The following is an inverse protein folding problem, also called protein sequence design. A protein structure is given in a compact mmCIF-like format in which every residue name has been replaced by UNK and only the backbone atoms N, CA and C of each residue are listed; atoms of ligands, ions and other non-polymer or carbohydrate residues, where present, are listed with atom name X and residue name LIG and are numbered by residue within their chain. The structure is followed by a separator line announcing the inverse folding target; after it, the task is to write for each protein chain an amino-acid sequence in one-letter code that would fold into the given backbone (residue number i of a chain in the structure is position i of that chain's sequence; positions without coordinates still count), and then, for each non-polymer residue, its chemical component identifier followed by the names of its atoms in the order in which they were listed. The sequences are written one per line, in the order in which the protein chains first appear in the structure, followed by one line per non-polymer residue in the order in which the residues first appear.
data_IF_550458392038
#
_entry.id   IF_550458392038
#
_cell.length_a   1.000
_cell.length_b   1.000
_cell.length_c   1.000
_cell.angle_alpha   90.00
_cell.angle_beta   90.00
_cell.angle_gamma   90.00
#
_symmetry.space_group_name_H-M   'P 1'
#
loop_
_entity.id
_entity.type
_entity.pdbx_description
1 polymer ?
#
# COMPACT_ATOMS: atom_id res chain seq x y z
N UNK A 1 -20.52 67.56 1.72
CA UNK A 1 -20.13 66.47 1.10
C UNK A 1 -19.59 65.27 2.31
N UNK A 2 -20.19 64.80 2.86
CA UNK A 2 -19.66 64.21 4.24
C UNK A 2 -19.08 62.74 4.19
N UNK A 3 -17.54 62.89 4.10
CA UNK A 3 -17.00 61.53 3.69
C UNK A 3 -17.60 60.36 4.52
N UNK A 4 -17.91 59.54 4.22
CA UNK A 4 -18.63 57.93 4.69
C UNK A 4 -16.87 57.66 5.80
N UNK A 5 -16.93 56.74 6.65
CA UNK A 5 -15.38 56.67 7.41
C UNK A 5 -15.72 55.52 7.12
N UNK A 6 -13.90 54.97 6.34
CA UNK A 6 -13.23 53.69 6.30
C UNK A 6 -14.26 52.81 6.83
N UNK A 7 -14.48 51.40 6.16
CA UNK A 7 -14.96 50.37 7.44
C UNK A 7 -13.55 49.85 7.56
N UNK A 8 -12.59 49.89 6.64
CA UNK A 8 -11.04 49.63 6.98
C UNK A 8 -10.57 50.02 8.83
N UNK A 9 -10.49 51.13 8.65
CA UNK A 9 -10.04 51.47 9.87
C UNK A 9 -10.49 51.29 10.89
N UNK A 10 -12.25 50.76 10.94
CA UNK A 10 -13.16 50.30 12.36
C UNK A 10 -12.40 48.87 12.33
N UNK A 11 -11.68 48.22 11.68
CA UNK A 11 -11.65 46.81 11.34
C UNK A 11 -9.99 46.34 11.92
N UNK A 12 -9.56 47.61 11.74
CA UNK A 12 -7.89 47.47 12.53
C UNK A 12 -7.89 48.20 13.94
N UNK A 13 -9.02 49.49 14.39
CA UNK A 13 -9.29 49.68 15.27
C UNK A 13 -9.97 48.68 16.54
N UNK A 14 -10.58 47.74 15.65
CA UNK A 14 -11.14 46.52 16.98
C UNK A 14 -10.34 45.96 16.91
N UNK A 15 -9.01 45.16 16.29
CA UNK A 15 -8.23 44.35 16.55
C UNK A 15 -7.02 44.70 17.47
N UNK A 16 -6.96 46.11 17.66
CA UNK A 16 -5.51 46.52 18.58
C UNK A 16 -5.62 46.80 20.31
N UNK A 17 -6.43 46.56 20.67
CA UNK A 17 -6.86 46.46 22.57
C UNK A 17 -8.16 45.27 23.05
N UNK A 18 -7.33 45.23 23.97
CA UNK A 18 -8.41 43.99 25.52
C UNK A 18 -9.76 44.20 25.45
N UNK A 19 -9.43 45.82 25.46
CA UNK A 19 -11.06 46.75 25.52
C UNK A 19 -11.81 46.18 24.20
N UNK A 20 -11.33 46.81 23.39
CA UNK A 20 -12.49 46.63 22.00
C UNK A 20 -12.96 45.29 22.07
N UNK A 21 -12.18 44.20 22.43
CA UNK A 21 -12.65 42.69 22.26
C UNK A 21 -13.84 42.95 23.23
N UNK A 22 -13.85 43.24 24.27
CA UNK A 22 -14.38 43.26 25.39
C UNK A 22 -15.86 44.00 25.25
N UNK A 23 -15.75 44.95 24.66
CA UNK A 23 -17.04 45.91 24.12
C UNK A 23 -17.94 45.10 22.79
N UNK A 24 -16.67 44.74 22.07
CA UNK A 24 -17.50 43.76 21.07
C UNK A 24 -18.46 42.29 21.75
N UNK A 25 -17.61 42.04 22.97
CA UNK A 25 -18.88 40.95 23.66
C UNK A 25 -19.49 41.36 24.59
N UNK A 26 -19.24 42.71 24.98
CA UNK A 26 -20.58 43.40 26.17
C UNK A 26 -21.62 43.52 24.95
N UNK A 27 -21.62 43.99 23.47
CA UNK A 27 -22.31 44.23 22.69
C UNK A 27 -23.26 42.95 21.94
N UNK A 28 -22.06 42.06 21.72
CA UNK A 28 -23.27 40.46 21.67
C UNK A 28 -23.59 40.01 22.46
N UNK A 29 -23.45 39.71 23.82
CA UNK A 29 -24.22 39.71 25.26
C UNK A 29 -25.32 40.43 25.34
N UNK A 30 -25.36 41.74 24.58
CA UNK A 30 -26.99 42.92 24.79
C UNK A 30 -27.81 42.30 23.90
N UNK A 31 -27.23 41.34 22.63
CA UNK A 31 -28.03 40.94 21.42
C UNK A 31 -29.28 40.39 22.08
N UNK A 32 -30.37 40.03 22.60
CA UNK A 32 -31.35 39.93 22.97
C UNK A 32 -31.29 38.12 23.37
N UNK A 33 -31.41 37.68 23.99
CA UNK A 33 -30.80 36.35 23.93
C UNK A 33 -32.17 35.50 23.01
N UNK A 34 -31.68 34.76 22.09
CA UNK A 34 -31.96 33.70 20.49
C UNK A 34 -33.57 32.72 22.17
N UNK A 35 -34.20 33.22 21.54
CA UNK A 35 -35.64 32.75 22.39
C UNK A 35 -34.77 31.19 22.13
N UNK A 36 -34.43 30.45 23.46
CA UNK A 36 -34.10 29.21 23.27
C UNK A 36 -35.23 28.59 23.31
N UNK A 37 -36.18 28.37 22.16
CA UNK A 37 -37.49 27.63 21.47
C UNK A 37 -36.82 26.19 22.51
N UNK A 38 -37.70 25.98 23.68
CA UNK A 38 -37.22 24.44 24.26
C UNK A 38 -38.00 23.28 23.02
N UNK A 39 -37.20 23.33 22.63
CA UNK A 39 -37.86 21.61 21.64
C UNK A 39 -38.34 20.83 21.89
N UNK A 40 -39.31 20.96 21.45
CA UNK A 40 -40.65 19.84 21.88
C UNK A 40 -39.75 18.65 21.99
N UNK A 41 -40.10 17.63 23.33
CA UNK A 41 -39.81 16.95 23.66
C UNK A 41 -39.52 15.69 22.44
N UNK A 42 -40.67 15.93 21.37
CA UNK A 42 -40.61 15.32 20.49
C UNK A 42 -39.74 14.64 19.73
N UNK A 43 -38.41 15.90 19.08
CA UNK A 43 -37.32 15.62 18.48
C UNK A 43 -36.53 14.75 19.13
N UNK A 44 -36.24 14.80 20.72
CA UNK A 44 -35.23 13.82 21.20
C UNK A 44 -36.12 12.64 21.13
N UNK A 45 -37.14 12.31 21.48
CA UNK A 45 -37.61 10.89 20.89
C UNK A 45 -37.43 10.20 20.20
N UNK A 46 -37.19 11.10 18.33
CA UNK A 46 -37.13 10.89 17.54
C UNK A 46 -36.02 10.61 17.19
N UNK A 47 -34.92 11.22 17.38
CA UNK A 47 -33.64 10.57 17.88
C UNK A 47 -33.34 9.80 18.77
N UNK A 48 -33.80 9.24 19.49
CA UNK A 48 -33.61 8.24 20.40
C UNK A 48 -34.13 6.89 19.37
N UNK A 49 -35.24 7.48 18.98
CA UNK A 49 -35.78 6.29 18.08
C UNK A 49 -34.72 5.66 16.37
N UNK A 50 -34.45 6.42 16.40
CA UNK A 50 -33.38 6.73 15.24
C UNK A 50 -31.60 6.02 15.74
N UNK A 51 -31.52 6.63 16.47
CA UNK A 51 -30.09 5.95 17.32
C UNK A 51 -30.63 4.24 17.64
N UNK A 52 -31.90 4.03 18.65
CA UNK A 52 -32.28 2.70 18.34
C UNK A 52 -32.19 2.31 17.17
N UNK A 53 -33.04 2.54 16.07
CA UNK A 53 -32.71 1.65 14.42
C UNK A 53 -31.83 1.80 13.93
N UNK A 54 -30.68 2.17 13.95
CA UNK A 54 -29.33 2.33 13.45
C UNK A 54 -28.80 1.34 14.68
N UNK A 55 -28.64 1.03 16.19
CA UNK A 55 -27.69 0.11 16.53
C UNK A 55 -28.42 -0.78 16.74
N UNK A 56 -29.74 -1.34 16.59
CA UNK A 56 -30.41 -2.37 16.37
C UNK A 56 -30.26 -3.00 14.77
N UNK A 57 -30.12 -2.09 13.79
CA UNK A 57 -29.65 -2.44 13.04
C UNK A 57 -28.21 -2.88 12.50
N UNK A 58 -27.49 -2.56 13.06
CA UNK A 58 -26.49 -2.65 12.89
C UNK A 58 -26.11 -4.09 13.33
N UNK A 59 -26.94 -4.38 14.60
CA UNK A 59 -26.85 -5.66 15.34
C UNK A 59 -27.37 -6.75 14.30
N UNK A 60 -28.55 -6.35 13.64
CA UNK A 60 -29.06 -7.35 12.62
C UNK A 60 -28.18 -7.68 11.76
N UNK A 61 -27.60 -6.55 11.09
CA UNK A 61 -26.51 -6.99 9.64
C UNK A 61 -25.53 -6.98 10.08
N UNK A 62 -24.62 -7.14 11.36
CA UNK A 62 -23.61 -8.04 11.74
C UNK A 62 -24.04 -9.48 12.13
N UNK A 63 -25.33 -9.96 12.06
CA UNK A 63 -25.45 -11.28 12.76
C UNK A 63 -25.98 -11.92 11.72
N UNK A 64 -26.75 -11.19 10.09
CA UNK A 64 -27.15 -11.88 9.11
C UNK A 64 -26.21 -11.26 7.95
N UNK A 65 -25.38 -10.41 7.94
CA UNK A 65 -24.69 -10.45 6.98
C UNK A 65 -23.36 -11.27 7.22
N UNK A 66 -23.87 -12.54 5.96
CA UNK A 66 -22.57 -13.69 6.26
C UNK A 66 -21.59 -12.97 5.69
N UNK A 67 -20.33 -12.54 6.05
CA UNK A 67 -19.24 -12.34 6.05
C UNK A 67 -18.89 -11.57 4.85
N UNK A 68 -18.95 -10.41 5.32
CA UNK A 68 -18.51 -9.37 3.94
C UNK A 68 -17.25 -9.71 3.03
N UNK A 69 -17.48 -10.16 2.17
CA UNK A 69 -15.97 -10.36 1.47
C UNK A 69 -15.96 -9.50 -0.24
N UNK A 70 -14.97 -8.42 0.39
CA UNK A 70 -15.12 -7.22 -0.70
C UNK A 70 -14.83 -8.06 -2.30
N UNK A 71 -14.27 -9.31 -2.30
CA UNK A 71 -13.79 -9.67 -3.35
C UNK A 71 -14.78 -10.55 -4.06
N UNK A 72 -15.87 -10.53 -3.28
CA UNK A 72 -17.09 -11.86 -3.80
C UNK A 72 -18.42 -10.82 -4.62
N UNK A 73 -18.28 -9.85 -5.08
CA UNK A 73 -19.59 -9.27 -5.81
C UNK A 73 -19.25 -10.18 -7.20
N UNK A 74 -19.87 -11.62 -7.03
CA UNK A 74 -20.21 -12.24 -7.51
C UNK A 74 -21.91 -12.48 -8.11
N UNK A 75 -22.58 -11.49 -8.94
CA UNK A 75 -23.84 -11.47 -9.04
C UNK A 75 -24.64 -12.79 -9.68
N UNK A 76 -23.43 -13.50 -10.09
CA UNK A 76 -24.06 -14.99 -10.58
C UNK A 76 -23.48 -15.80 -9.56
N UNK A 77 -22.94 -15.31 -8.25
CA UNK A 77 -22.69 -16.90 -7.81
C UNK A 77 -24.36 -17.70 -7.41
N UNK A 78 -24.46 -18.72 -7.78
CA UNK A 78 -25.31 -19.57 -7.54
C UNK A 78 -25.67 -19.62 -6.27
N UNK A 79 -26.48 -19.78 -5.32
CA UNK A 79 -26.71 -19.59 -3.57
C UNK A 79 -27.08 -21.24 -3.56
N UNK A 80 -25.64 -22.11 -3.92
CA UNK A 80 -25.33 -23.12 -3.45
C UNK A 80 -25.08 -23.00 -2.02
N UNK A 81 -25.79 -23.70 -0.89
CA UNK A 81 -26.18 -23.54 0.48
C UNK A 81 -24.44 -23.10 1.32
N UNK A 82 -24.55 -22.35 2.13
CA UNK A 82 -23.58 -22.04 2.65
C UNK A 82 -22.39 -23.20 3.14
N UNK A 83 -21.84 -24.15 2.34
CA UNK A 83 -20.69 -24.60 2.22
C UNK A 83 -19.17 -24.55 2.42
N UNK A 84 -18.79 -24.96 3.85
CA UNK A 84 -17.37 -23.96 4.18
C UNK A 84 -16.60 -23.63 2.80
N UNK A 85 -16.53 -22.86 2.66
CA UNK A 85 -15.85 -21.56 1.75
C UNK A 85 -14.36 -22.67 1.81
N UNK A 86 -14.16 -23.83 0.99
CA UNK A 86 -12.69 -24.47 0.60
C UNK A 86 -11.89 -22.82 0.24
N UNK A 87 -11.35 -22.88 1.47
CA UNK A 87 -10.10 -22.12 1.58
C UNK A 87 -9.09 -23.05 0.44
N UNK A 88 -9.29 -22.45 -1.09
CA UNK A 88 -8.35 -22.83 -1.90
C UNK A 88 -6.61 -22.73 -1.59
N UNK A 89 -6.00 -22.93 -1.18
CA UNK A 89 -4.56 -22.36 -0.50
C UNK A 89 -4.23 -21.23 -2.07
N UNK A 90 -3.89 -20.34 -1.90
CA UNK A 90 -3.23 -19.72 -3.14
C UNK A 90 -1.93 -20.73 -3.67
N UNK A 91 -1.87 -20.58 -4.90
CA UNK A 91 -0.61 -21.36 -5.31
C UNK A 91 0.05 -20.11 -5.08
N UNK A 92 1.47 -20.90 -4.96
CA UNK A 92 3.48 -20.37 -5.20
C UNK A 92 3.28 -18.71 -6.23
N UNK A 93 2.36 -19.12 -7.20
CA UNK A 93 2.43 -18.01 -8.03
C UNK A 93 1.62 -16.75 -7.83
N UNK A 94 0.47 -17.23 -7.09
CA UNK A 94 -0.57 -16.12 -6.76
C UNK A 94 -0.08 -15.19 -5.42
N UNK A 95 1.01 -15.99 -4.41
CA UNK A 95 1.41 -15.89 -3.34
C UNK A 95 2.73 -14.71 -4.03
N UNK A 96 3.71 -15.21 -4.87
CA UNK A 96 4.54 -14.62 -5.54
C UNK A 96 4.05 -13.32 -6.31
N UNK A 97 3.13 -12.96 -7.18
CA UNK A 97 2.39 -11.63 -7.47
C UNK A 97 2.15 -11.62 -6.43
N UNK A 98 0.99 -11.29 -5.24
CA UNK A 98 1.47 -10.41 -3.95
C UNK A 98 2.66 -9.70 -3.88
N UNK A 99 3.80 -10.56 -3.45
CA UNK A 99 5.31 -9.44 -2.92
C UNK A 99 5.65 -9.06 -4.03
N UNK A 100 5.29 -9.20 -5.04
CA UNK A 100 5.92 -8.77 -6.59
C UNK A 100 5.10 -7.18 -6.87
N UNK A 101 3.45 -7.34 -6.45
CA UNK A 101 2.94 -6.30 -6.47
C UNK A 101 3.15 -5.14 -5.34
N UNK A 102 3.74 -5.48 -4.13
CA UNK A 102 4.11 -4.43 -3.18
C UNK A 102 5.36 -4.46 -3.04
N UNK A 103 6.27 -4.80 -3.69
CA UNK A 103 7.88 -4.52 -3.40
C UNK A 103 8.84 -4.72 -4.30
N UNK A 104 8.09 -5.06 -5.86
CA UNK A 104 8.99 -4.94 -6.98
C UNK A 104 8.71 -4.06 -7.75
N UNK A 105 7.56 -4.06 -8.41
CA UNK A 105 6.54 -3.26 -8.95
C UNK A 105 6.65 -1.88 -9.09
N UNK A 106 7.84 -1.19 -8.04
CA UNK A 106 8.03 0.51 -8.62
C UNK A 106 8.94 0.54 -9.22
N UNK A 107 9.78 -0.23 -9.33
CA UNK A 107 11.08 -0.34 -10.14
C UNK A 107 10.65 -1.20 -11.74
N UNK A 108 10.14 -2.48 -11.29
CA UNK A 108 9.80 -3.52 -12.28
C UNK A 108 9.09 -3.64 -13.64
N UNK A 109 7.97 -2.45 -13.12
CA UNK A 109 6.66 -2.49 -13.58
C UNK A 109 5.77 -3.80 -13.55
N UNK A 110 4.45 -3.36 -13.55
CA UNK A 110 3.63 -4.98 -13.42
C UNK A 110 3.96 -5.31 -14.75
N UNK A 111 3.99 -5.15 -16.13
CA UNK A 111 4.74 -5.81 -17.12
C UNK A 111 6.14 -6.15 -17.24
N UNK A 112 6.56 -5.88 -15.93
CA UNK A 112 8.19 -6.46 -15.77
C UNK A 112 9.09 -5.96 -16.96
N UNK A 113 9.04 -5.18 -17.34
CA UNK A 113 9.79 -4.41 -18.56
C UNK A 113 10.69 -3.27 -17.82
N UNK A 114 10.49 -3.07 -16.77
CA UNK A 114 11.35 -2.26 -16.16
C UNK A 114 10.86 -1.07 -16.70
N UNK A 115 12.17 0.11 -16.38
CA UNK A 115 11.95 1.13 -16.73
C UNK A 115 13.22 1.43 -17.74
N UNK A 116 12.97 1.88 -19.10
CA UNK A 116 14.61 2.06 -19.85
C UNK A 116 15.57 2.86 -19.58
N UNK A 117 16.65 2.74 -19.42
CA UNK A 117 17.98 3.14 -18.96
C UNK A 117 17.87 3.49 -17.73
N UNK A 118 16.74 3.09 -16.88
CA UNK A 118 16.91 3.18 -15.15
C UNK A 118 17.03 1.77 -14.83
N UNK A 119 15.62 1.03 -14.57
CA UNK A 119 15.39 -0.28 -14.43
C UNK A 119 15.35 -1.80 -15.21
N UNK A 120 16.33 -2.63 -15.12
CA UNK A 120 16.18 -3.55 -16.18
C UNK A 120 14.73 -4.33 -16.17
N UNK A 121 14.80 -4.71 -17.47
CA UNK A 121 13.41 -5.67 -17.95
C UNK A 121 13.72 -6.92 -17.02
N UNK A 122 12.58 -7.80 -16.54
CA UNK A 122 12.47 -8.89 -15.74
C UNK A 122 12.22 -10.22 -16.97
N UNK A 123 11.51 -9.37 -17.93
CA UNK A 123 10.99 -10.07 -19.28
C UNK A 123 11.90 -11.20 -20.12
N UNK A 124 12.23 -12.37 -20.65
CA UNK A 124 13.61 -12.48 -20.85
C UNK A 124 15.04 -12.35 -20.45
N UNK A 125 14.89 -11.89 -19.37
CA UNK A 125 16.09 -11.53 -18.65
C UNK A 125 17.39 -12.34 -17.97
N UNK A 126 18.36 -12.39 -19.03
CA UNK A 126 19.52 -13.52 -18.83
C UNK A 126 19.56 -13.44 -16.77
N UNK A 127 19.80 -12.32 -16.72
CA UNK A 127 19.81 -12.05 -15.10
C UNK A 127 18.74 -12.87 -14.50
N UNK A 128 17.21 -13.11 -14.35
CA UNK A 128 16.67 -13.07 -14.13
C UNK A 128 15.88 -14.97 -14.34
N UNK A 129 16.69 -15.22 -15.07
CA UNK A 129 16.07 -16.56 -15.75
C UNK A 129 17.21 -17.50 -15.74
N UNK A 130 18.56 -16.71 -15.82
CA UNK A 130 19.78 -17.85 -15.19
C UNK A 130 19.68 -18.55 -13.99
N UNK A 131 21.01 -18.65 -13.49
CA UNK A 131 21.22 -18.85 -12.43
C UNK A 131 20.43 -18.81 -11.12
N UNK A 132 19.09 -19.76 -10.21
CA UNK A 132 18.48 -19.59 -8.91
C UNK A 132 19.95 -18.76 -7.86
N UNK A 133 20.96 -19.11 -7.74
CA UNK A 133 22.13 -18.99 -6.25
C UNK A 133 22.03 -17.34 -6.84
N UNK A 134 22.04 -16.69 -8.49
CA UNK A 134 22.53 -15.48 -8.88
C UNK A 134 21.62 -14.41 -8.18
N UNK A 135 20.51 -14.89 -8.69
CA UNK A 135 19.09 -14.01 -8.43
C UNK A 135 18.92 -14.15 -6.88
N UNK A 136 18.97 -15.20 -6.11
CA UNK A 136 19.01 -15.07 -4.71
C UNK A 136 19.75 -14.01 -4.19
N UNK A 137 21.04 -13.91 -4.58
CA UNK A 137 21.84 -13.46 -4.22
C UNK A 137 21.94 -11.46 -4.32
N UNK A 138 20.98 -11.69 -5.07
CA UNK A 138 20.89 -10.15 -5.80
C UNK A 138 19.65 -9.77 -4.81
N UNK A 139 18.82 -10.50 -4.88
CA UNK A 139 17.36 -10.05 -3.89
C UNK A 139 17.68 -9.42 -2.57
N UNK A 140 18.91 -10.81 -1.91
CA UNK A 140 18.90 -10.46 -0.38
C UNK A 140 19.62 -9.25 -0.18
N UNK A 141 20.69 -9.03 -1.09
CA UNK A 141 21.82 -7.80 -0.69
C UNK A 141 22.08 -6.84 -1.96
N UNK A 142 20.97 -7.03 -2.65
CA UNK A 142 21.10 -5.52 -3.39
C UNK A 142 22.07 -6.05 -4.45
N UNK A 143 22.19 -5.10 -5.43
CA UNK A 143 23.16 -4.91 -6.56
C UNK A 143 23.55 -3.74 -6.98
N UNK A 144 24.73 -3.16 -7.21
CA UNK A 144 25.40 -2.10 -7.74
C UNK A 144 26.46 -1.90 -8.33
N UNK A 145 26.49 -1.20 -9.27
CA UNK A 145 27.19 -1.29 -10.37
C UNK A 145 26.41 -1.41 -11.78
N UNK A 146 27.66 -1.36 -13.35
CA UNK A 146 27.32 -1.35 -13.95
C UNK A 146 26.84 -2.66 -14.53
N UNK A 147 25.81 -3.40 -14.95
CA UNK A 147 25.14 -4.27 -16.08
C UNK A 147 24.79 -4.66 -16.99
N UNK A 148 24.77 -5.35 -17.59
CA UNK A 148 23.91 -5.22 -19.32
C UNK A 148 22.79 -6.71 -19.10
N UNK A 149 21.59 -5.98 -19.46
CA UNK A 149 20.32 -6.86 -19.53
C UNK A 149 19.88 -6.73 -21.06
N UNK A 150 19.80 -7.72 -21.83
CA UNK A 150 19.08 -7.34 -22.98
C UNK A 150 20.00 -6.87 -24.21
N UNK A 151 21.83 -6.78 -23.49
CA UNK A 151 22.18 -5.65 -24.64
C UNK A 151 21.99 -4.69 -24.27
N UNK A 152 21.07 -3.78 -23.06
CA UNK A 152 21.16 -2.75 -22.75
C UNK A 152 21.87 -2.53 -21.52
N UNK A 153 23.05 -1.03 -21.42
CA UNK A 153 23.51 -1.07 -19.87
C UNK A 153 22.38 -0.58 -18.95
N UNK A 154 22.43 -0.94 -17.38
CA UNK A 154 21.96 -0.15 -16.50
C UNK A 154 22.79 -0.33 -15.41
N UNK A 155 22.82 0.94 -14.52
CA UNK A 155 23.79 1.28 -13.62
C UNK A 155 22.84 1.55 -12.24
N UNK A 156 21.52 1.89 -12.53
CA UNK A 156 20.84 2.00 -11.27
C UNK A 156 21.08 1.27 -10.06
N UNK A 157 21.12 1.13 -8.41
CA UNK A 157 21.14 0.49 -7.54
C UNK A 157 20.11 -0.22 -7.35
N UNK A 158 20.07 -1.07 -7.41
CA UNK A 158 19.10 -2.64 -6.74
C UNK A 158 19.14 -2.72 -5.24
N UNK A 159 17.66 -2.62 -4.25
CA UNK A 159 17.93 -2.23 -2.98
C UNK A 159 18.32 -3.47 -2.52
N UNK A 160 18.56 -3.90 -1.22
CA UNK A 160 18.94 -5.13 -0.99
C UNK A 160 17.17 -5.69 0.39
N UNK A 161 16.82 -6.46 -0.42
CA UNK A 161 15.55 -6.99 0.05
C UNK A 161 15.44 -7.94 1.06
N UNK A 162 16.70 -8.48 1.65
CA UNK A 162 16.46 -9.88 2.71
C UNK A 162 16.26 -9.40 3.97
N UNK A 163 16.30 -8.40 4.51
CA UNK A 163 16.40 -8.25 6.09
C UNK A 163 14.46 -7.67 6.02
N UNK A 164 14.05 -7.18 4.85
CA UNK A 164 12.41 -6.87 5.05
C UNK A 164 11.36 -8.21 4.33
N UNK A 165 12.23 -9.35 3.44
CA UNK A 165 11.59 -10.28 3.30
C UNK A 165 11.88 -11.95 3.69
N UNK A 166 11.11 -12.65 4.10
CA UNK A 166 11.35 -14.02 4.60
C UNK A 166 11.62 -15.15 3.53
N UNK A 167 12.34 -16.08 3.38
CA UNK A 167 12.75 -16.96 2.70
C UNK A 167 11.50 -17.31 1.77
N UNK A 168 10.57 -17.73 2.19
CA UNK A 168 9.52 -18.33 1.37
C UNK A 168 8.98 -16.72 0.58
N UNK A 169 8.57 -15.65 0.89
CA UNK A 169 8.37 -14.64 0.21
C UNK A 169 9.16 -13.99 -0.74
N UNK A 170 10.16 -14.52 -0.95
CA UNK A 170 11.32 -14.10 -2.04
C UNK A 170 11.21 -15.33 -3.02
N UNK A 171 11.22 -16.28 -2.47
CA UNK A 171 11.12 -17.74 -3.30
C UNK A 171 10.01 -17.62 -4.12
N UNK A 172 8.83 -17.27 -3.46
CA UNK A 172 7.88 -16.85 -4.18
C UNK A 172 7.48 -16.04 -5.30
N UNK A 173 8.38 -15.26 -5.12
CA UNK A 173 8.16 -13.55 -5.40
C UNK A 173 9.01 -14.13 -6.79
N UNK A 174 10.65 -14.49 -6.84
CA UNK A 174 10.91 -15.12 -7.58
C UNK A 174 10.40 -16.35 -8.44
N UNK A 175 9.81 -16.85 -8.07
CA UNK A 175 8.92 -17.76 -8.82
C UNK A 175 8.32 -17.37 -9.96
N UNK A 176 6.81 -16.25 -9.34
CA UNK A 176 6.28 -15.55 -10.27
C UNK A 176 7.07 -14.77 -11.21
N UNK A 177 8.49 -14.23 -10.89
CA UNK A 177 8.78 -13.41 -12.04
C UNK A 177 9.46 -14.69 -13.26
N UNK A 178 10.12 -15.39 -12.80
CA UNK A 178 10.68 -16.95 -13.54
C UNK A 178 9.42 -17.49 -14.39
N UNK A 179 8.18 -17.56 -14.06
CA UNK A 179 7.27 -17.99 -14.53
C UNK A 179 6.21 -16.87 -15.25
N UNK A 180 6.20 -15.76 -15.35
CA UNK A 180 5.37 -14.46 -15.80
C UNK A 180 5.85 -13.87 -16.87
N UNK A 181 4.53 -13.66 -17.69
CA UNK A 181 5.38 -12.79 -19.09
C UNK A 181 5.83 -13.38 -19.79
N UNK A 182 5.68 -14.90 -20.23
CA UNK A 182 6.45 -15.43 -21.06
C UNK A 182 7.81 -16.06 -20.53
N UNK A 183 8.18 -16.26 -19.63
CA UNK A 183 9.21 -16.53 -19.04
C UNK A 183 8.93 -18.09 -18.72
N UNK A 184 10.05 -18.91 -18.72
CA UNK A 184 9.72 -20.13 -18.52
C UNK A 184 11.22 -20.77 -17.85
N UNK A 185 11.07 -20.18 -16.81
CA UNK A 185 12.34 -21.02 -15.87
C UNK A 185 12.14 -21.67 -14.64
N UNK A 186 12.60 -22.39 -13.95
CA UNK A 186 12.40 -23.75 -12.78
C UNK A 186 12.42 -22.23 -11.96
N UNK A 187 11.22 -23.12 -10.98
CA UNK A 187 10.92 -22.50 -9.74
C UNK A 187 11.78 -22.01 -8.45
N UNK A 188 12.15 -21.32 -7.79
CA UNK A 188 12.93 -21.16 -6.25
C UNK A 188 12.36 -21.39 -5.18
N UNK A 189 12.82 -22.43 -4.64
CA UNK A 189 12.46 -23.09 -3.17
C UNK A 189 12.76 -22.21 -2.03
N UNK A 190 11.99 -21.85 -1.07
CA UNK A 190 12.49 -21.35 0.23
C UNK A 190 13.71 -21.82 1.06
N UNK A 191 13.76 -23.32 0.41
CA UNK A 191 15.64 -24.12 0.66
C UNK A 191 16.31 -23.49 0.39
N UNK A 192 16.00 -23.34 -0.81
CA UNK A 192 17.51 -22.43 -1.63
C UNK A 192 18.02 -21.25 -1.76
N UNK A 193 16.51 -20.25 -0.91
CA UNK A 193 17.23 -18.90 -0.36
C UNK A 193 17.31 -18.70 1.03
N UNK A 194 16.91 -19.82 1.90
CA UNK A 194 17.48 -20.08 3.20
C UNK A 194 19.11 -20.37 2.92
N UNK A 195 19.59 -21.68 2.08
CA UNK A 195 20.75 -21.80 1.98
C UNK A 195 21.77 -20.36 1.48
N UNK A 196 21.23 -19.76 0.62
CA UNK A 196 21.86 -18.24 0.21
C UNK A 196 22.43 -17.81 1.23
N UNK A 197 21.17 -17.64 1.73
CA UNK A 197 20.94 -16.51 3.04
C UNK A 197 22.25 -16.94 4.06
N UNK A 198 22.35 -18.11 4.51
CA UNK A 198 22.96 -18.91 5.66
C UNK A 198 24.48 -18.64 4.95
N UNK A 199 25.24 -18.85 3.85
CA UNK A 199 26.26 -18.37 3.31
C UNK A 199 26.84 -16.89 3.01
N UNK A 200 25.87 -16.36 2.93
CA UNK A 200 25.68 -14.76 2.97
C UNK A 200 25.51 -13.90 4.01
N UNK A 201 25.73 -14.45 4.92
CA UNK A 201 25.00 -13.89 6.77
C UNK A 201 25.80 -13.03 6.58
N UNK A 202 27.54 -12.57 6.93
CA UNK A 202 28.33 -11.77 7.15
C UNK A 202 28.26 -10.48 6.50
N UNK A 203 27.66 -10.54 4.75
CA UNK A 203 27.65 -9.56 3.82
C UNK A 203 26.74 -8.19 4.35
N UNK A 204 27.29 -7.04 3.97
CA UNK A 204 26.55 -6.14 4.32
C UNK A 204 26.34 -5.25 3.05
N UNK A 205 27.24 -5.84 1.76
CA UNK A 205 28.28 -4.61 1.04
C UNK A 205 26.86 -5.06 -0.56
N UNK A 206 26.48 -4.67 -1.46
CA UNK A 206 25.79 -4.55 -2.64
C UNK A 206 27.10 -5.94 -3.26
N UNK A 207 26.39 -6.86 -4.14
CA UNK A 207 26.77 -7.71 -5.58
C UNK A 207 26.87 -6.22 -5.95
N UNK A 208 28.32 -6.86 -6.94
CA UNK A 208 28.95 -6.25 -8.49
C UNK A 208 28.56 -7.15 -9.14
N UNK A 209 28.78 -6.95 -10.41
CA UNK A 209 28.43 -7.53 -11.54
C UNK A 209 29.45 -8.76 -11.77
N UNK A 210 30.81 -8.48 -11.39
CA UNK A 210 31.53 -9.44 -11.37
C UNK A 210 31.71 -10.46 -10.26
N UNK A 211 31.45 -9.90 -9.22
CA UNK A 211 31.49 -10.80 -8.06
C UNK A 211 30.35 -12.00 -8.38
N UNK A 212 29.33 -11.77 -9.04
CA UNK A 212 28.23 -12.68 -9.51
C UNK A 212 28.35 -13.61 -10.98
N UNK A 213 29.88 -13.13 -11.28
CA UNK A 213 29.54 -14.04 -12.14
C UNK A 213 30.43 -15.47 -12.28
N UNK A 214 31.11 -15.96 -11.24
CA UNK A 214 30.73 -17.23 -10.92
C UNK A 214 29.66 -18.21 -10.72
N UNK A 215 28.77 -17.18 -10.33
CA UNK A 215 27.38 -17.70 -9.94
C UNK A 215 26.04 -17.77 -11.30
N UNK A 216 26.82 -17.50 -12.60
CA UNK A 216 25.76 -16.95 -13.90
C UNK A 216 25.65 -18.56 -14.03
N UNK A 217 26.28 -19.71 -14.03
CA UNK A 217 26.17 -20.80 -14.67
C UNK A 217 25.01 -21.63 -13.97
#
# INVERSE_FOLDING_TARGET
MSAEPDKNFRLEQACATDDSIQQVHAQLQKTKPEKTGGYPLLPLGILGLMCAAVFFGSIYLAHNSIRFDPLVYNEHANREKPGALKIVPLTRAQLGKKVFDTTCIACHQANGLGVPGQYPPLVASEWALGSEERIIRIVLHGLNGPITVKGTKFENVMAPLGEALKDEQIANALSYVRASWGNAAAEVTPEAVAKVRAETTGRKTYWTAAELAPFAK
#
